data_IF_618557247250
#
_entry.id   IF_618557247250
#
_cell.length_a   1.000
_cell.length_b   1.000
_cell.length_c   1.000
_cell.angle_alpha   90.00
_cell.angle_beta   90.00
_cell.angle_gamma   90.00
#
_symmetry.space_group_name_H-M   'P 1'
#
loop_
_entity.id
_entity.type
_entity.pdbx_description
1 polymer ?
#
# COMPACT_ATOMS: atom_id res chain seq x y z
N UNK A 1 -2.10 8.26 13.44
CA UNK A 1 -1.44 6.82 13.50
C UNK A 1 -1.07 7.41 15.28
N UNK A 2 -0.98 6.43 16.18
CA UNK A 2 -0.88 5.73 17.20
C UNK A 2 0.67 5.73 17.63
N UNK A 3 1.06 7.00 18.57
CA UNK A 3 2.29 6.85 19.37
C UNK A 3 2.81 6.49 20.45
N UNK A 4 3.75 5.19 20.47
CA UNK A 4 3.71 4.34 21.69
C UNK A 4 5.24 5.50 22.29
N UNK A 5 4.87 5.97 23.72
CA UNK A 5 5.79 6.52 24.21
C UNK A 5 7.11 5.61 25.14
N UNK A 6 8.10 5.54 25.80
CA UNK A 6 8.52 4.75 26.81
C UNK A 6 8.87 5.75 28.28
N UNK A 7 9.04 5.26 29.40
CA UNK A 7 9.74 5.74 30.31
C UNK A 7 10.69 6.41 29.62
N UNK A 8 11.47 7.30 30.33
CA UNK A 8 13.00 7.17 30.36
C UNK A 8 13.82 6.77 31.21
N UNK A 9 13.81 5.03 31.16
CA UNK A 9 14.79 4.57 31.90
C UNK A 9 15.99 3.92 31.61
N UNK A 10 16.07 4.52 30.68
CA UNK A 10 17.66 4.88 29.92
C UNK A 10 17.73 5.59 28.90
N UNK A 11 19.43 6.55 28.56
CA UNK A 11 19.56 7.33 27.84
C UNK A 11 18.73 6.94 26.01
N UNK A 12 19.16 5.80 25.72
CA UNK A 12 18.48 5.12 24.48
C UNK A 12 16.71 5.16 24.23
N UNK A 13 16.23 5.10 25.58
CA UNK A 13 14.38 5.23 25.64
C UNK A 13 14.17 6.64 25.30
N UNK A 14 14.93 7.65 25.95
CA UNK A 14 14.60 9.05 26.57
C UNK A 14 13.41 9.49 25.24
N UNK A 15 14.06 9.16 24.10
CA UNK A 15 13.76 9.79 22.66
C UNK A 15 12.94 9.39 22.00
N UNK A 16 12.89 7.29 22.36
CA UNK A 16 12.17 6.65 21.70
C UNK A 16 10.78 6.47 20.86
N UNK A 17 10.49 7.49 20.68
CA UNK A 17 8.81 6.96 19.99
C UNK A 17 8.94 5.88 19.02
N UNK A 18 7.65 5.01 18.55
CA UNK A 18 7.29 3.54 17.94
C UNK A 18 5.73 3.95 17.90
N UNK A 19 5.83 3.71 16.81
CA UNK A 19 4.01 3.22 16.50
C UNK A 19 3.35 2.49 17.04
N UNK A 20 2.88 2.35 17.58
CA UNK A 20 1.89 1.45 18.34
C UNK A 20 1.15 0.06 16.90
N UNK A 21 0.96 -0.80 17.63
CA UNK A 21 1.02 -1.98 16.57
C UNK A 21 0.05 -3.42 16.76
N UNK A 22 -0.72 -2.12 18.26
CA UNK A 22 -1.54 -3.52 19.26
C UNK A 22 -2.77 -4.40 18.04
N UNK A 23 -3.06 -3.42 17.16
CA UNK A 23 -4.44 -3.91 16.41
C UNK A 23 -3.84 -4.90 15.35
N UNK A 24 -2.48 -5.03 15.11
CA UNK A 24 -1.87 -5.96 13.68
C UNK A 24 -2.06 -7.23 14.06
N UNK A 25 -2.11 -7.84 13.23
CA UNK A 25 -1.30 -9.56 13.34
C UNK A 25 -0.05 -10.20 13.89
N UNK A 26 -0.47 -10.71 14.45
CA UNK A 26 1.00 -11.47 15.67
C UNK A 26 1.78 -12.26 15.21
N UNK A 27 0.76 -13.42 14.35
CA UNK A 27 1.61 -14.25 13.68
C UNK A 27 2.52 -14.39 12.67
N UNK A 28 2.42 -15.50 11.84
CA UNK A 28 3.33 -15.60 11.00
C UNK A 28 3.13 -15.28 9.61
N UNK A 29 3.44 -14.46 8.47
CA UNK A 29 2.71 -14.32 7.53
C UNK A 29 2.55 -15.41 6.96
N UNK A 30 1.37 -15.15 5.40
CA UNK A 30 0.93 -16.44 4.62
C UNK A 30 2.28 -17.27 3.64
N UNK A 31 2.52 -18.58 3.87
CA UNK A 31 4.07 -18.97 3.89
C UNK A 31 4.22 -19.08 1.68
N UNK A 32 2.69 -19.02 0.95
CA UNK A 32 2.76 -19.12 -0.14
C UNK A 32 2.97 -17.20 -0.43
N UNK A 33 2.60 -16.33 -0.10
CA UNK A 33 2.62 -15.02 -0.06
C UNK A 33 3.94 -14.75 0.37
N UNK A 34 4.93 -15.32 0.32
CA UNK A 34 6.41 -15.16 0.76
C UNK A 34 7.71 -15.41 0.01
N UNK A 35 8.66 -14.58 -0.24
CA UNK A 35 9.81 -15.18 -0.89
C UNK A 35 10.80 -14.40 0.28
N UNK A 36 12.18 -15.20 0.43
CA UNK A 36 13.31 -14.82 0.77
C UNK A 36 13.97 -13.17 0.22
N UNK A 37 14.08 -12.44 0.51
CA UNK A 37 15.08 -11.40 -0.11
C UNK A 37 16.66 -11.61 0.70
N UNK A 38 17.42 -11.22 -0.73
CA UNK A 38 18.50 -10.70 -0.75
C UNK A 38 18.65 -9.43 -0.46
N UNK A 39 20.10 -9.26 0.26
CA UNK A 39 20.33 -7.60 0.49
C UNK A 39 21.41 -7.48 -0.33
N UNK A 40 21.51 -6.59 -1.09
CA UNK A 40 22.30 -6.21 -1.97
C UNK A 40 24.07 -5.12 -0.84
N UNK A 41 23.46 -4.71 0.16
CA UNK A 41 24.13 -3.98 0.87
C UNK A 41 24.91 -2.28 -0.01
N UNK A 42 23.87 -2.12 -0.85
CA UNK A 42 24.35 -0.98 -1.89
C UNK A 42 24.99 -1.24 -2.70
N UNK A 43 25.75 -2.53 -2.95
CA UNK A 43 26.40 -2.92 -4.42
C UNK A 43 25.55 -2.96 -5.63
N UNK A 44 26.00 -2.57 -6.93
CA UNK A 44 25.22 -3.30 -7.91
C UNK A 44 25.87 -4.37 -8.37
N UNK A 45 25.68 -5.50 -9.71
CA UNK A 45 25.86 -6.16 -10.17
C UNK A 45 27.54 -6.57 -10.63
N UNK A 46 28.53 -5.28 -10.17
CA UNK A 46 30.04 -5.17 -10.59
C UNK A 46 30.38 -5.21 -9.24
N UNK A 47 29.63 -5.46 -8.15
CA UNK A 47 30.33 -5.08 -6.70
C UNK A 47 31.07 -4.05 -6.45
N UNK A 48 30.82 -3.17 -6.84
CA UNK A 48 30.63 -1.45 -6.23
C UNK A 48 29.50 -1.04 -5.57
N UNK A 49 29.91 -0.13 -4.34
CA UNK A 49 29.17 0.90 -4.36
C UNK A 49 28.42 1.66 -4.67
N UNK A 50 27.27 1.50 -5.54
CA UNK A 50 26.67 2.79 -6.20
C UNK A 50 25.62 3.14 -5.10
N UNK A 51 25.23 3.17 -4.14
CA UNK A 51 24.29 3.74 -3.03
C UNK A 51 25.00 3.30 -1.48
N UNK A 52 25.64 4.61 -1.16
CA UNK A 52 26.02 5.10 0.20
C UNK A 52 24.81 4.19 1.05
N UNK A 53 25.63 3.99 2.57
CA UNK A 53 24.73 4.09 3.68
C UNK A 53 23.72 3.43 4.02
N UNK A 54 24.02 1.96 3.25
CA UNK A 54 23.40 0.76 3.08
C UNK A 54 23.93 -0.49 3.66
N UNK A 55 23.73 -1.11 4.68
CA UNK A 55 24.29 -2.35 4.62
C UNK A 55 24.15 -2.53 6.37
N UNK A 56 23.60 -4.20 6.46
CA UNK A 56 23.55 -4.77 7.53
C UNK A 56 21.80 -5.19 8.05
N UNK A 57 20.96 -4.56 9.17
CA UNK A 57 19.91 -4.58 9.58
C UNK A 57 19.27 -6.10 9.83
N UNK A 58 17.99 -6.29 10.29
CA UNK A 58 17.29 -7.42 10.27
C UNK A 58 17.49 -8.29 9.02
N UNK A 59 17.25 -9.37 8.83
CA UNK A 59 17.01 -10.32 7.90
C UNK A 59 15.46 -9.88 7.68
N UNK A 60 15.17 -9.79 6.16
CA UNK A 60 13.56 -9.73 5.85
C UNK A 60 12.95 -10.87 4.76
N UNK A 61 11.82 -11.47 4.98
CA UNK A 61 11.40 -11.79 4.17
C UNK A 61 10.54 -10.62 3.20
N UNK A 62 9.95 -10.73 1.57
CA UNK A 62 9.43 -9.86 0.67
C UNK A 62 8.38 -10.51 0.92
N UNK A 63 7.02 -9.89 1.56
CA UNK A 63 5.39 -10.15 0.73
C UNK A 63 5.03 -9.65 -0.50
N UNK A 64 4.65 -10.19 -1.14
CA UNK A 64 3.82 -10.23 -2.56
C UNK A 64 2.58 -9.71 -2.71
N UNK A 65 3.01 -8.25 -2.91
CA UNK A 65 1.23 -7.41 -2.97
C UNK A 65 0.90 -7.39 -4.11
N UNK A 66 -0.76 -8.08 -4.28
CA UNK A 66 -1.34 -7.18 -5.64
C UNK A 66 -1.26 -6.08 -5.67
N UNK A 67 -0.35 -5.45 -6.76
CA UNK A 67 -0.85 -4.16 -6.93
C UNK A 67 -1.29 -3.35 -8.07
N UNK A 68 -1.89 -4.93 -9.02
CA UNK A 68 -2.59 -4.49 -9.81
C UNK A 68 -4.19 -4.44 -9.92
N UNK A 69 -4.61 -5.62 -8.69
CA UNK A 69 -6.01 -5.76 -8.44
C UNK A 69 -6.95 -6.21 -9.66
N UNK A 70 -6.52 -7.86 -10.18
CA UNK A 70 -7.41 -7.33 -11.86
C UNK A 70 -8.15 -8.34 -11.12
N UNK A 71 -8.67 -9.06 -10.27
CA UNK A 71 -9.48 -10.16 -10.00
C UNK A 71 -10.79 -9.16 -9.97
N UNK A 72 -11.62 -8.86 -11.06
CA UNK A 72 -12.69 -8.11 -11.05
C UNK A 72 -13.75 -8.54 -10.54
N UNK A 73 -14.68 -8.06 -9.92
CA UNK A 73 -16.30 -8.21 -9.88
C UNK A 73 -16.12 -9.62 -8.99
N UNK A 74 -15.46 -9.35 -8.20
CA UNK A 74 -15.01 -10.77 -6.71
C UNK A 74 -15.23 -10.37 -5.84
N UNK A 75 -15.70 -9.99 -4.75
CA UNK A 75 -15.54 -9.59 -3.35
C UNK A 75 -14.79 -10.61 -2.70
N UNK A 76 -13.58 -9.76 -2.09
CA UNK A 76 -12.70 -10.38 -1.03
C UNK A 76 -13.08 -9.45 0.54
N UNK A 77 -12.23 -10.68 1.43
CA UNK A 77 -13.36 -10.39 2.96
C UNK A 77 -11.90 -9.59 3.05
N UNK A 78 -11.32 -8.82 4.12
CA UNK A 78 -10.20 -8.82 4.95
C UNK A 78 -9.88 -9.83 5.71
N UNK A 79 -8.89 -10.90 6.10
CA UNK A 79 -8.46 -11.71 7.07
C UNK A 79 -8.04 -10.97 8.44
N UNK A 80 -7.14 -10.36 8.09
CA UNK A 80 -6.43 -9.21 8.91
C UNK A 80 -5.61 -8.15 8.56
N UNK A 81 -4.78 -7.61 9.48
CA UNK A 81 -3.81 -6.53 8.97
C UNK A 81 -2.15 -6.88 9.31
N UNK A 82 -1.36 -6.48 8.82
CA UNK A 82 -0.33 -7.33 8.58
C UNK A 82 1.06 -6.40 9.07
N UNK A 83 2.05 -6.37 9.77
CA UNK A 83 3.24 -5.42 9.49
C UNK A 83 4.00 -5.73 8.22
N UNK A 84 4.48 -5.14 7.15
CA UNK A 84 5.51 -5.79 6.21
C UNK A 84 7.08 -4.49 6.43
N UNK A 85 7.89 -5.72 6.46
CA UNK A 85 9.18 -5.11 7.09
C UNK A 85 9.75 -4.26 5.41
N UNK A 86 9.10 -4.19 4.68
CA UNK A 86 9.70 -3.83 3.11
C UNK A 86 8.76 -2.39 2.74
N UNK A 87 8.40 -2.00 3.39
CA UNK A 87 7.75 -1.06 3.18
C UNK A 87 7.17 -0.33 4.78
N UNK A 88 7.07 1.23 4.32
CA UNK A 88 6.34 1.64 5.73
C UNK A 88 4.68 1.82 5.75
N UNK A 89 3.82 1.55 4.56
CA UNK A 89 2.55 1.05 4.78
C UNK A 89 2.27 -0.40 5.41
N UNK A 90 1.22 -0.62 6.30
CA UNK A 90 0.58 -2.28 6.49
C UNK A 90 0.00 -2.36 5.19
N UNK A 91 -0.02 -3.54 5.43
CA UNK A 91 -0.73 -4.95 4.73
C UNK A 91 -1.87 -5.26 4.97
N UNK A 92 -2.71 -5.76 4.22
CA UNK A 92 -4.04 -6.35 4.44
C UNK A 92 -3.95 -7.76 3.70
N UNK A 93 -4.37 -8.73 4.27
CA UNK A 93 -4.27 -10.13 3.61
C UNK A 93 -6.22 -10.46 3.49
N UNK A 94 -6.18 -10.25 2.06
CA UNK A 94 -7.64 -10.34 1.80
C UNK A 94 -8.30 -12.12 1.19
N UNK A 95 -9.03 -12.54 0.78
CA UNK A 95 -9.09 -13.73 1.02
C UNK A 95 -10.80 -13.20 -0.21
N UNK A 96 -10.81 -13.89 -1.86
CA UNK A 96 -11.73 -14.07 -2.09
C UNK A 96 -12.65 -14.95 -2.35
N UNK A 97 -13.62 -15.03 -2.77
CA UNK A 97 -14.72 -16.08 -2.54
C UNK A 97 -14.35 -17.19 -2.75
N UNK A 98 -13.23 -17.16 -3.83
CA UNK A 98 -12.80 -18.70 -4.71
C UNK A 98 -11.33 -19.35 -3.76
N UNK A 99 -11.35 -18.93 -2.74
CA UNK A 99 -10.56 -18.94 -1.33
C UNK A 99 -8.82 -18.86 -1.91
N UNK A 100 -8.39 -17.67 -3.08
CA UNK A 100 -7.43 -17.45 -3.32
C UNK A 100 -6.89 -16.37 -2.19
N UNK A 101 -6.13 -15.82 -1.98
CA UNK A 101 -5.57 -15.24 -0.98
C UNK A 101 -4.38 -14.03 -1.37
N UNK A 102 -4.57 -12.83 -1.01
CA UNK A 102 -3.81 -12.33 -1.91
C UNK A 102 -3.07 -11.08 -0.45
N UNK A 103 -1.88 -10.34 -0.87
CA UNK A 103 -1.31 -9.40 -0.10
C UNK A 103 -1.68 -7.82 -1.05
N UNK A 104 -2.68 -6.99 -0.27
CA UNK A 104 -2.89 -5.38 -0.55
C UNK A 104 -2.54 -4.74 0.24
N UNK A 105 -2.19 -3.16 -0.39
CA UNK A 105 -1.94 -2.38 0.39
C UNK A 105 -2.73 -1.95 1.67
N UNK A 106 -2.99 -1.90 2.96
CA UNK A 106 -3.75 -1.45 3.71
C UNK A 106 -4.75 0.16 3.67
N UNK A 107 -5.79 0.22 3.22
CA UNK A 107 -6.01 1.91 3.56
C UNK A 107 -6.81 1.92 4.81
N UNK A 108 -6.40 3.32 5.25
CA UNK A 108 -6.64 4.09 5.94
C UNK A 108 -8.66 3.60 6.29
N UNK A 109 -9.06 3.06 7.83
CA UNK A 109 -10.19 2.85 8.22
C UNK A 109 -10.52 1.23 7.38
N UNK A 110 -9.62 0.64 6.82
CA UNK A 110 -9.68 -0.84 6.98
C UNK A 110 -9.49 -1.95 8.17
N UNK A 111 -10.75 -2.39 8.50
CA UNK A 111 -10.93 -3.28 9.50
C UNK A 111 -10.89 -5.05 9.08
N UNK A 112 -10.93 -5.39 9.82
CA UNK A 112 -10.91 -7.15 9.45
C UNK A 112 -12.73 -7.54 10.01
N UNK A 113 -12.72 -8.07 8.62
CA UNK A 113 -13.66 -8.79 7.80
C UNK A 113 -14.62 -7.49 7.44
N UNK A 114 -14.34 -6.51 6.27
CA UNK A 114 -14.31 -5.53 5.77
C UNK A 114 -14.70 -6.21 4.29
N UNK A 115 -15.09 -6.01 3.37
CA UNK A 115 -15.58 -6.83 2.07
C UNK A 115 -14.31 -5.48 0.78
N UNK A 116 -13.52 -5.92 0.37
CA UNK A 116 -13.00 -5.04 -0.99
C UNK A 116 -13.55 -5.49 -2.12
N UNK A 117 -13.38 -5.02 -2.95
CA UNK A 117 -13.57 -5.20 -4.09
C UNK A 117 -12.81 -4.52 -5.60
N UNK A 118 -12.43 -5.08 -6.99
CA UNK A 118 -12.49 -4.37 -7.89
C UNK A 118 -12.91 -4.40 -8.95
N UNK A 119 -13.58 -3.34 -9.47
CA UNK A 119 -14.40 -3.50 -10.88
C UNK A 119 -14.68 -1.83 -10.98
N UNK A 120 -15.39 -2.54 -12.54
CA UNK A 120 -15.63 -0.64 -13.50
C UNK A 120 -16.64 0.21 -12.73
N UNK A 121 -17.70 -0.33 -11.88
CA UNK A 121 -18.57 0.76 -10.98
C UNK A 121 -18.41 -0.05 -9.44
N UNK A 122 -17.71 0.07 -8.65
CA UNK A 122 -17.88 -0.39 -7.50
C UNK A 122 -18.37 1.07 -6.72
N UNK A 123 -18.59 0.77 -5.54
CA UNK A 123 -19.28 1.67 -4.19
C UNK A 123 -17.84 2.67 -3.98
N UNK A 124 -18.05 3.64 -3.61
CA UNK A 124 -16.82 4.39 -2.85
C UNK A 124 -16.56 4.25 -1.65
N UNK A 125 -15.73 3.58 -1.47
CA UNK A 125 -15.76 2.68 0.00
C UNK A 125 -14.17 2.25 0.02
N UNK A 126 -13.69 2.72 0.62
CA UNK A 126 -11.71 2.56 1.35
C UNK A 126 -11.44 0.83 0.86
N UNK A 127 -10.50 0.77 -0.07
CA UNK A 127 -9.96 -0.42 -0.33
C UNK A 127 -10.87 -0.87 -1.28
N UNK A 128 -11.71 -0.77 -2.23
CA UNK A 128 -12.12 -0.78 -3.24
C UNK A 128 -11.50 -0.03 -4.39
N UNK A 129 -11.24 -1.08 -5.88
CA UNK A 129 -10.49 -0.69 -6.70
C UNK A 129 -11.04 -0.09 -8.01
N UNK A 130 -10.70 0.73 -9.02
CA UNK A 130 -11.72 0.96 -10.19
C UNK A 130 -10.99 1.85 -10.60
N UNK A 131 -11.03 1.70 -11.92
CA UNK A 131 -10.27 2.80 -13.08
C UNK A 131 -10.59 4.35 -12.93
N UNK A 132 -9.45 5.01 -12.88
CA UNK A 132 -9.83 6.77 -12.57
C UNK A 132 -11.04 7.26 -13.57
N UNK A 133 -11.47 6.72 -14.52
CA UNK A 133 -12.63 7.08 -15.11
C UNK A 133 -14.18 7.09 -14.39
N UNK A 134 -13.97 6.28 -13.58
CA UNK A 134 -14.83 5.59 -12.75
C UNK A 134 -14.85 6.52 -11.30
N UNK A 135 -13.68 6.61 -11.21
CA UNK A 135 -13.55 7.39 -9.66
C UNK A 135 -13.99 9.01 -9.65
N UNK A 136 -14.97 9.19 -8.93
CA UNK A 136 -15.67 10.53 -8.88
C UNK A 136 -14.49 11.60 -8.68
N UNK A 137 -14.68 12.85 -9.30
CA UNK A 137 -13.97 14.19 -9.00
C UNK A 137 -13.78 14.36 -7.76
N UNK A 138 -12.46 14.85 -6.84
CA UNK A 138 -12.67 15.22 -5.42
C UNK A 138 -11.80 14.20 -4.66
N UNK A 139 -12.49 12.73 -4.90
CA UNK A 139 -12.05 11.56 -4.12
C UNK A 139 -10.31 11.46 -3.83
N UNK A 140 -10.06 10.87 -2.94
CA UNK A 140 -9.28 10.79 -1.76
C UNK A 140 -8.46 8.90 -2.60
N UNK A 141 -7.11 8.67 -3.44
CA UNK A 141 -7.57 7.46 -3.95
C UNK A 141 -5.78 7.11 -3.54
N UNK A 142 -5.11 6.32 -3.87
CA UNK A 142 -4.13 5.34 -3.50
C UNK A 142 -3.63 4.62 -4.79
N UNK A 143 -2.35 4.22 -4.63
CA UNK A 143 -1.99 2.89 -5.32
C UNK A 143 -2.23 3.01 -7.04
N UNK A 144 -2.04 4.15 -7.42
CA UNK A 144 -2.41 4.81 -9.03
C UNK A 144 -1.82 4.01 -9.79
N UNK A 145 -1.85 3.83 -10.69
CA UNK A 145 -0.81 3.18 -11.53
C UNK A 145 -0.82 4.59 -12.87
N UNK A 146 0.36 4.55 -13.39
CA UNK A 146 1.14 5.45 -14.18
C UNK A 146 0.84 5.13 -15.83
N UNK A 147 0.56 3.73 -16.00
CA UNK A 147 0.51 3.35 -17.45
C UNK A 147 -0.45 2.02 -17.32
N UNK A 148 -1.79 1.76 -18.18
CA UNK A 148 -2.57 0.73 -17.67
C UNK A 148 -2.33 -0.22 -17.36
N UNK A 149 -2.85 -1.28 -16.83
CA UNK A 149 -2.42 -2.46 -16.49
C UNK A 149 -1.09 -2.81 -15.70
N UNK A 150 -0.17 -1.94 -15.35
CA UNK A 150 1.24 -2.00 -15.09
C UNK A 150 1.58 -1.72 -13.74
N UNK A 151 0.37 -1.65 -12.95
CA UNK A 151 0.35 -1.75 -11.46
C UNK A 151 0.91 -0.72 -10.72
N UNK A 152 -0.19 -0.48 -9.87
CA UNK A 152 -0.34 1.01 -8.92
C UNK A 152 1.89 1.17 -8.69
N UNK A 153 1.78 2.46 -8.99
CA UNK A 153 3.15 3.06 -8.47
C UNK A 153 3.02 4.55 -7.40
N UNK A 154 2.23 5.05 -7.96
CA UNK A 154 1.90 6.43 -7.17
C UNK A 154 0.84 6.09 -5.72
N UNK A 155 1.66 7.36 -4.89
CA UNK A 155 0.82 6.80 -3.35
C UNK A 155 1.32 5.72 -2.84
N UNK A 156 2.18 4.97 -2.40
CA UNK A 156 2.32 3.66 -1.89
C UNK A 156 2.64 3.60 -0.42
N UNK A 157 3.15 4.63 0.07
CA UNK A 157 3.93 4.66 1.12
C UNK A 157 2.54 5.10 2.50
N UNK A 158 3.26 4.64 3.31
CA UNK A 158 2.20 5.44 4.91
C UNK A 158 1.46 6.54 4.63
N UNK A 159 0.13 6.94 4.98
CA UNK A 159 -0.24 8.23 4.45
C UNK A 159 -0.25 8.81 3.52
N UNK A 160 0.26 7.93 2.24
CA UNK A 160 0.48 8.52 1.11
C UNK A 160 -1.03 8.47 0.59
N UNK A 161 -1.83 9.99 -0.50
CA UNK A 161 -2.70 9.64 -1.07
C UNK A 161 -2.61 10.59 -2.42
N UNK A 162 -3.41 10.38 -3.10
CA UNK A 162 -3.78 11.37 -4.82
C UNK A 162 -4.93 11.98 -4.45
N UNK A 163 -5.49 13.16 -5.11
CA UNK A 163 -6.80 14.06 -4.96
C UNK A 163 -7.17 13.38 -6.67
N UNK A 164 -8.16 13.15 -7.09
CA UNK A 164 -8.72 13.27 -8.38
C UNK A 164 -8.79 14.52 -8.75
N UNK A 165 -8.19 15.21 -8.81
CA UNK A 165 -9.03 17.24 -9.98
C UNK A 165 -9.68 17.60 -11.04
N UNK A 166 -9.76 16.68 -11.43
CA UNK A 166 -10.44 16.89 -13.28
C UNK A 166 -10.32 15.74 -13.41
N UNK A 167 -11.37 15.58 -14.56
CA UNK A 167 -11.07 14.80 -16.02
C UNK A 167 -11.08 15.45 -17.44
N UNK A 168 -10.15 15.27 -18.00
CA UNK A 168 -10.53 15.29 -19.95
C UNK A 168 -9.94 14.30 -20.56
N UNK A 169 -11.30 13.85 -20.99
CA UNK A 169 -11.61 12.86 -22.09
C UNK A 169 -10.40 11.65 -21.66
N UNK A 170 -9.63 11.42 -22.77
CA UNK A 170 -8.65 10.52 -22.09
C UNK A 170 -7.76 10.10 -20.54
N UNK A 171 -7.46 11.92 -20.42
CA UNK A 171 -7.10 11.67 -19.25
C UNK A 171 -7.45 12.25 -17.94
N UNK A 172 -7.06 11.75 -16.34
CA UNK A 172 -7.44 12.46 -15.77
C UNK A 172 -6.06 12.80 -14.60
N UNK A 173 -6.67 13.99 -14.57
CA UNK A 173 -5.46 15.33 -13.97
C UNK A 173 -5.88 14.59 -12.10
N UNK A 174 -4.61 14.38 -11.63
CA UNK A 174 -4.44 14.29 -10.31
C UNK A 174 -3.16 15.13 -9.61
N UNK A 175 -3.24 15.27 -8.20
CA UNK A 175 -2.85 15.74 -7.53
C UNK A 175 -1.82 15.20 -7.05
N UNK A 176 -0.45 14.97 -6.38
CA UNK A 176 0.33 14.16 -5.79
C UNK A 176 0.20 15.11 -4.49
N UNK A 177 0.99 13.61 -3.55
CA UNK A 177 1.55 14.79 -2.33
C UNK A 177 2.78 15.40 -1.96
N UNK A 178 3.25 15.68 -3.29
CA UNK A 178 4.28 16.63 -3.49
C UNK A 178 3.62 17.99 -4.10
N UNK A 179 2.57 17.78 -4.16
CA UNK A 179 1.89 19.11 -5.02
C UNK A 179 1.97 19.52 -6.03
N UNK A 180 2.59 18.11 -7.41
CA UNK A 180 2.64 17.88 -8.40
C UNK A 180 0.82 18.01 -8.84
N UNK A 181 0.99 18.73 -10.41
CA UNK A 181 -0.38 18.31 -10.89
C UNK A 181 0.12 17.85 -11.96
N UNK A 182 -0.09 16.36 -12.40
CA UNK A 182 -0.10 15.38 -13.47
C UNK A 182 -1.47 15.06 -13.90
N UNK A 183 -1.28 14.78 -15.64
CA UNK A 183 -2.42 13.99 -16.51
C UNK A 183 -1.79 12.82 -16.25
N UNK A 184 -3.10 11.34 -15.88
CA UNK A 184 -2.77 9.82 -15.91
C UNK A 184 -3.89 9.51 -16.91
N UNK A 185 -3.88 8.45 -17.82
CA UNK A 185 -4.77 7.86 -18.52
C UNK A 185 -6.20 7.42 -18.30
N UNK A 186 -6.97 7.63 -18.38
CA UNK A 186 -8.01 7.65 -17.65
C UNK A 186 -8.95 5.69 -17.41
N UNK A 187 -7.95 4.81 -17.94
CA UNK A 187 -8.22 3.48 -17.96
C UNK A 187 -7.20 3.13 -16.84
N UNK A 188 -5.97 3.89 -16.00
CA UNK A 188 -5.59 3.28 -15.31
C UNK A 188 -6.06 3.15 -13.66
N UNK A 189 -5.85 1.69 -12.85
CA UNK A 189 -6.03 1.46 -11.74
C UNK A 189 -6.02 2.23 -10.64
N UNK A 190 -6.95 2.48 -9.94
CA UNK A 190 -7.02 3.54 -8.80
C UNK A 190 -7.60 2.69 -7.05
N UNK A 191 -7.50 2.31 -6.43
CA UNK A 191 -8.09 2.51 -5.01
C UNK A 191 -8.24 3.31 -3.88
N UNK A 192 -9.79 3.68 -3.83
CA UNK A 192 -10.38 4.41 -3.34
C UNK A 192 -9.64 4.60 -1.72
N UNK A 193 -9.03 5.79 -0.95
CA UNK A 193 -8.56 6.03 0.39
C UNK A 193 -7.41 6.20 -0.09
N UNK A 194 -7.03 6.74 1.16
CA UNK A 194 -5.55 7.15 1.90
C UNK A 194 -4.99 5.61 2.00
N UNK A 195 -3.66 5.76 1.89
CA UNK A 195 -2.60 4.43 2.82
C UNK A 195 -2.57 4.87 4.19
N UNK A 196 -2.55 3.42 4.80
CA UNK A 196 -2.44 3.53 6.35
C UNK A 196 -1.21 3.66 6.77
N UNK A 197 -1.55 3.72 8.34
CA UNK A 197 -0.14 4.45 8.98
C UNK A 197 0.20 5.64 8.23
N UNK A 198 -0.81 6.72 8.66
CA UNK A 198 -0.54 8.23 8.46
C UNK A 198 0.06 8.61 9.72
#
# INVERSE_FOLDING_TARGET
MALKTYNPTSPGQRGLVQVDRSGLWKGKPVKSLTEGLTKSGGRNNHGRITARRRGGGHKRTYRMIDFKRQKWDMDATVLHLEYDPNRTSFIALIEYTDGEQAYILAPQRLSVGDKVIAGEKVDVKPGNAMPLYSVPVGSIVHNVEMKPKKGGQIARSAGGYVQVTGRDRSQVLIRLSSGEQRYVPSACMATIGAVSNP
#
